data_IF_491640537346
#
_entry.id   IF_491640537346
#
_cell.length_a   1.000
_cell.length_b   1.000
_cell.length_c   1.000
_cell.angle_alpha   90.00
_cell.angle_beta   90.00
_cell.angle_gamma   90.00
#
_symmetry.space_group_name_H-M   'P 1'
#
loop_
_entity.id
_entity.type
_entity.pdbx_description
1 polymer ?
#
# COMPACT_ATOMS: atom_id res chain seq x y z
N UNK A 1 -16.69 25.26 -32.89
CA UNK A 1 -17.37 24.20 -32.42
C UNK A 1 -16.81 24.53 -30.71
N UNK A 2 -17.90 24.07 -29.87
CA UNK A 2 -17.61 24.22 -28.35
C UNK A 2 -17.29 22.82 -28.01
N UNK A 3 -15.94 22.95 -26.99
CA UNK A 3 -15.94 21.18 -26.03
C UNK A 3 -17.30 21.34 -25.14
N UNK A 4 -17.28 19.74 -25.59
CA UNK A 4 -18.52 19.30 -24.41
C UNK A 4 -17.55 19.01 -23.08
N UNK A 5 -18.12 19.87 -22.05
CA UNK A 5 -17.94 19.62 -20.52
C UNK A 5 -18.39 17.89 -20.00
N UNK A 6 -17.17 17.43 -19.62
CA UNK A 6 -17.48 15.88 -18.88
C UNK A 6 -17.89 16.33 -17.57
N UNK A 7 -18.88 16.03 -17.06
CA UNK A 7 -19.79 16.02 -16.10
C UNK A 7 -19.08 14.91 -14.62
N UNK A 8 -18.42 15.14 -13.70
CA UNK A 8 -18.06 14.38 -12.86
C UNK A 8 -18.23 13.11 -12.19
N UNK A 9 -17.76 12.06 -12.64
CA UNK A 9 -19.08 10.94 -12.30
C UNK A 9 -18.98 11.20 -10.64
N UNK A 10 -20.53 10.73 -10.36
CA UNK A 10 -21.03 10.45 -9.12
C UNK A 10 -20.89 9.44 -8.43
N UNK A 11 -20.01 9.51 -7.39
CA UNK A 11 -20.23 7.67 -6.55
C UNK A 11 -21.06 7.93 -5.94
N UNK A 12 -22.10 6.73 -6.43
CA UNK A 12 -23.32 6.20 -5.44
C UNK A 12 -22.59 5.37 -4.20
N UNK A 13 -23.35 5.63 -3.21
CA UNK A 13 -22.97 5.26 -1.36
C UNK A 13 -23.99 4.25 -1.21
N UNK A 14 -23.57 2.89 -1.32
CA UNK A 14 -24.10 1.73 -0.92
C UNK A 14 -23.65 0.84 0.81
N UNK A 15 -24.66 1.09 1.20
CA UNK A 15 -24.97 1.11 2.49
C UNK A 15 -24.04 0.05 2.98
N UNK A 16 -23.29 0.51 4.64
CA UNK A 16 -22.34 -0.45 5.28
C UNK A 16 -23.67 -1.29 6.33
N UNK A 17 -23.22 -2.30 6.18
CA UNK A 17 -23.33 -3.62 7.30
C UNK A 17 -22.33 -3.55 8.30
N UNK A 18 -23.01 -3.07 9.33
CA UNK A 18 -21.85 -2.89 10.61
C UNK A 18 -21.52 -4.21 10.70
N UNK A 19 -19.43 -3.98 11.10
CA UNK A 19 -18.77 -5.15 11.99
C UNK A 19 -17.65 -5.40 10.96
N UNK A 20 -17.37 -5.27 9.77
CA UNK A 20 -16.49 -5.25 8.68
C UNK A 20 -16.21 -3.83 7.97
N UNK A 21 -15.61 -3.19 8.07
CA UNK A 21 -14.24 -2.17 7.47
C UNK A 21 -14.71 -2.58 6.05
N UNK A 22 -15.28 -2.52 5.12
CA UNK A 22 -14.99 -3.02 3.63
C UNK A 22 -14.75 -1.56 3.04
N UNK A 23 -13.13 -1.87 3.55
CA UNK A 23 -12.62 -0.68 2.31
C UNK A 23 -12.04 -0.80 0.90
N UNK A 24 -13.41 0.00 0.29
CA UNK A 24 -13.54 -0.30 -0.97
C UNK A 24 -11.89 -0.38 -1.83
N UNK A 25 -11.74 -0.98 -2.71
CA UNK A 25 -10.43 -0.78 -3.23
C UNK A 25 -10.40 0.14 -3.84
N UNK A 26 -9.40 1.55 -3.87
CA UNK A 26 -9.02 2.20 -4.48
C UNK A 26 -8.10 1.96 -5.83
N UNK A 27 -8.80 2.30 -7.17
CA UNK A 27 -8.43 2.36 -8.62
C UNK A 27 -7.21 3.23 -8.93
N UNK A 28 -6.22 2.90 -8.65
CA UNK A 28 -4.72 3.44 -9.45
C UNK A 28 -4.47 2.96 -10.75
N UNK A 29 -4.08 4.13 -11.26
CA UNK A 29 -3.37 3.94 -12.85
C UNK A 29 -1.64 3.73 -11.89
N UNK A 30 -0.85 3.83 -13.55
CA UNK A 30 0.52 3.92 -13.06
C UNK A 30 0.49 5.35 -12.16
N UNK A 31 1.48 5.01 -11.14
CA UNK A 31 1.71 6.33 -10.30
C UNK A 31 1.84 6.09 -8.67
N UNK A 32 1.68 6.91 -7.87
CA UNK A 32 2.06 6.29 -6.12
C UNK A 32 0.62 6.59 -5.85
N UNK A 33 0.23 5.68 -5.33
CA UNK A 33 -1.05 5.50 -4.24
C UNK A 33 -0.80 5.38 -2.82
N UNK A 34 -1.39 6.56 -2.08
CA UNK A 34 -1.33 5.81 -0.15
C UNK A 34 -1.55 4.91 0.16
N UNK A 35 -0.65 3.73 0.14
CA UNK A 35 -0.91 1.93 0.77
C UNK A 35 -1.60 2.01 2.35
N UNK A 36 -0.75 2.94 3.68
CA UNK A 36 -0.70 3.18 4.62
C UNK A 36 -1.09 4.66 5.14
N UNK A 37 -2.02 5.03 5.76
CA UNK A 37 -2.43 6.40 6.15
C UNK A 37 -1.23 6.74 7.28
N UNK A 38 -1.09 8.33 7.77
CA UNK A 38 -0.35 8.82 8.96
C UNK A 38 0.07 8.01 10.48
N UNK A 39 -1.18 7.37 10.82
CA UNK A 39 -0.72 6.78 12.03
C UNK A 39 -0.53 5.01 12.22
N UNK A 40 -0.70 4.39 10.88
CA UNK A 40 -0.72 3.00 10.44
C UNK A 40 0.67 2.38 10.81
N UNK A 41 2.08 3.19 9.79
CA UNK A 41 3.38 2.79 10.02
C UNK A 41 3.64 3.13 11.06
N UNK A 42 3.11 3.14 12.69
CA UNK A 42 3.58 3.35 13.82
C UNK A 42 2.92 1.80 14.40
N UNK A 43 2.13 1.04 13.93
CA UNK A 43 1.57 -0.17 14.02
C UNK A 43 2.53 -1.17 13.54
N UNK A 44 2.49 -2.41 14.47
CA UNK A 44 3.61 -3.50 14.40
C UNK A 44 2.66 -4.53 14.11
N UNK A 45 2.37 -5.16 12.98
CA UNK A 45 1.89 -6.24 12.99
C UNK A 45 2.39 -7.46 13.12
N UNK A 46 3.58 -7.71 13.59
CA UNK A 46 4.72 -8.85 13.86
C UNK A 46 3.98 -9.57 13.46
N UNK A 47 4.45 -10.27 11.96
CA UNK A 47 4.51 -11.54 11.06
C UNK A 47 2.42 -11.60 11.20
N UNK A 48 1.79 -11.10 12.12
CA UNK A 48 0.33 -11.37 11.73
C UNK A 48 -0.25 -12.22 10.77
N UNK A 49 0.38 -11.55 9.31
CA UNK A 49 0.12 -11.82 8.36
C UNK A 49 0.90 -13.62 7.46
N UNK A 50 1.59 -14.04 8.35
CA UNK A 50 2.08 -15.58 8.05
C UNK A 50 1.35 -16.24 8.55
N UNK A 51 0.53 -16.54 9.43
CA UNK A 51 -0.57 -17.15 10.38
C UNK A 51 -1.48 -17.60 9.80
N UNK A 52 -2.37 -16.82 8.58
CA UNK A 52 -3.65 -16.89 8.34
C UNK A 52 -3.82 -17.05 6.59
N UNK A 53 -4.23 -18.53 6.35
CA UNK A 53 -4.39 -18.88 4.90
C UNK A 53 -5.84 -18.36 4.28
N UNK A 54 -5.98 -17.10 4.96
CA UNK A 54 -7.03 -16.45 4.29
C UNK A 54 -6.93 -15.10 5.81
N UNK A 55 -5.78 -14.17 4.69
CA UNK A 55 -5.59 -12.95 5.91
C UNK A 55 -7.08 -12.40 6.27
N UNK A 56 -7.27 -12.38 7.31
CA UNK A 56 -8.50 -11.33 8.04
C UNK A 56 -8.60 -10.75 8.56
N UNK A 57 -9.26 -9.68 7.56
CA UNK A 57 -8.72 -7.71 7.03
C UNK A 57 -9.42 -7.25 8.63
N UNK A 58 -10.57 -7.91 9.44
CA UNK A 58 -10.60 -7.27 10.28
C UNK A 58 -9.48 -7.42 11.63
N UNK A 59 -8.24 -7.84 11.90
CA UNK A 59 -7.30 -7.95 12.38
C UNK A 59 -6.58 -6.43 12.37
N UNK A 60 -6.76 -6.29 10.89
CA UNK A 60 -5.71 -4.73 10.50
C UNK A 60 -6.52 -3.54 10.78
N UNK A 61 -7.66 -3.02 11.46
CA UNK A 61 -8.29 -1.63 11.95
C UNK A 61 -8.50 -0.79 11.07
N UNK A 62 -8.82 -1.09 9.53
CA UNK A 62 -8.98 0.00 8.94
C UNK A 62 -7.56 1.42 8.51
N UNK A 63 -5.88 0.71 8.66
CA UNK A 63 -5.59 1.10 8.60
C UNK A 63 -4.34 1.35 7.31
N UNK A 64 -5.03 0.18 6.58
CA UNK A 64 -4.39 -0.25 5.26
C UNK A 64 -5.62 -0.01 4.22
N UNK A 65 -5.09 0.08 3.09
CA UNK A 65 -5.97 0.22 1.55
C UNK A 65 -5.95 -0.66 1.09
N UNK A 66 -6.76 -1.40 0.23
CA UNK A 66 -6.76 -2.10 -0.63
C UNK A 66 -6.64 -1.75 -2.02
N UNK A 67 -5.31 -1.80 -2.59
CA UNK A 67 -5.05 -1.09 -3.97
C UNK A 67 -5.25 -2.02 -5.15
N UNK A 68 -6.35 -1.53 -5.99
CA UNK A 68 -6.63 -2.04 -7.36
C UNK A 68 -5.61 -1.25 -8.77
N UNK A 69 -5.12 -2.47 -9.30
CA UNK A 69 -4.52 -1.86 -10.22
C UNK A 69 -5.85 -1.91 -11.45
N UNK A 70 -5.80 -1.14 -12.58
CA UNK A 70 -6.01 -1.27 -13.74
C UNK A 70 -5.91 -3.37 -14.86
N UNK A 71 -6.46 -3.57 -15.12
CA UNK A 71 -6.07 -4.55 -15.56
C UNK A 71 -4.95 -4.73 -16.64
N UNK A 72 -4.20 -4.96 -16.80
CA UNK A 72 -3.21 -5.15 -17.28
C UNK A 72 -1.85 -3.53 -17.54
N UNK A 73 -2.61 -2.91 -16.62
CA UNK A 73 -1.30 -2.03 -15.85
C UNK A 73 -0.34 -2.17 -14.82
N UNK A 74 0.73 -1.86 -15.11
CA UNK A 74 1.60 -1.92 -14.24
C UNK A 74 2.07 -3.17 -13.76
N UNK A 75 3.20 -3.27 -13.91
CA UNK A 75 4.70 -4.62 -14.08
C UNK A 75 5.24 -4.73 -12.69
N UNK A 76 5.41 -3.30 -11.68
CA UNK A 76 6.16 -3.70 -10.60
C UNK A 76 5.50 -2.85 -9.86
N UNK A 77 5.84 -3.29 -8.71
CA UNK A 77 5.01 -2.50 -7.35
C UNK A 77 6.48 -2.39 -6.22
N UNK A 78 6.39 -0.60 -6.00
CA UNK A 78 7.83 -0.56 -5.32
C UNK A 78 7.08 0.77 -3.87
N UNK A 79 7.44 -0.01 -3.02
CA UNK A 79 6.71 0.67 -1.67
C UNK A 79 7.76 1.99 -1.27
N UNK A 80 7.15 2.85 -1.01
CA UNK A 80 8.05 4.32 -0.73
C UNK A 80 7.50 5.04 0.58
N UNK A 81 8.29 5.04 1.84
CA UNK A 81 7.88 5.91 3.32
C UNK A 81 7.97 7.28 3.01
N UNK A 82 6.96 8.28 3.06
CA UNK A 82 7.32 9.55 3.24
C UNK A 82 7.10 10.10 4.71
N UNK A 83 7.78 10.96 5.54
CA UNK A 83 8.21 11.09 6.84
C UNK A 83 8.17 12.56 7.20
N UNK A 84 8.23 12.56 8.15
CA UNK A 84 8.52 14.44 9.07
C UNK A 84 10.00 14.43 8.98
N UNK A 85 10.63 15.28 8.41
CA UNK A 85 11.68 16.16 8.20
C UNK A 85 12.27 16.15 9.75
N UNK A 86 11.56 15.98 10.81
CA UNK A 86 11.95 16.40 12.21
C UNK A 86 12.20 15.10 13.08
N UNK A 87 12.31 13.93 12.05
CA UNK A 87 12.17 12.56 12.94
C UNK A 87 13.73 12.57 13.17
N UNK A 88 14.16 11.73 13.86
CA UNK A 88 15.83 11.97 15.02
C UNK A 88 15.68 10.31 14.91
N UNK A 89 17.08 9.94 14.63
CA UNK A 89 17.67 8.17 14.68
C UNK A 89 16.11 7.34 14.39
N UNK A 90 15.74 7.50 13.09
CA UNK A 90 14.46 6.29 12.81
C UNK A 90 15.04 5.04 12.82
N UNK A 91 14.47 3.77 13.48
CA UNK A 91 14.33 2.93 12.23
C UNK A 91 13.40 2.64 11.85
N UNK A 92 13.66 2.36 10.59
CA UNK A 92 13.31 1.88 9.32
C UNK A 92 11.90 1.02 9.51
N UNK A 93 10.59 1.26 9.16
CA UNK A 93 9.40 -0.01 9.26
C UNK A 93 10.31 -1.11 8.02
N UNK A 94 9.93 -2.02 8.64
CA UNK A 94 9.54 -3.54 7.40
C UNK A 94 7.98 -3.60 7.23
N UNK A 95 8.18 -4.22 6.16
CA UNK A 95 6.40 -4.24 5.72
C UNK A 95 6.10 -5.52 5.05
N UNK A 96 5.39 -5.87 4.74
CA UNK A 96 4.92 -7.31 3.76
C UNK A 96 3.87 -6.65 2.52
N UNK A 97 3.94 -6.62 1.00
CA UNK A 97 3.25 -6.11 -0.10
C UNK A 97 2.40 -7.81 -0.34
N UNK A 98 1.18 -7.15 0.28
CA UNK A 98 0.22 -8.88 -0.22
C UNK A 98 -0.61 -8.86 -1.44
N UNK A 99 -0.56 -9.78 -2.40
CA UNK A 99 -1.61 -10.06 -3.24
C UNK A 99 -2.56 -10.80 -3.54
N UNK A 100 -3.92 -10.09 -4.16
CA UNK A 100 -4.45 -11.16 -4.55
C UNK A 100 -5.34 -11.11 -5.98
N UNK A 101 -5.75 -11.83 -6.53
CA UNK A 101 -6.88 -11.92 -7.85
C UNK A 101 -7.96 -11.41 -7.57
N UNK A 102 -8.97 -10.64 -8.02
CA UNK A 102 -10.07 -10.36 -8.09
C UNK A 102 -10.60 -9.79 -9.37
N UNK A 103 -10.98 -11.18 -10.09
CA UNK A 103 -11.02 -11.08 -11.72
C UNK A 103 -12.52 -11.36 -11.80
N UNK A 104 -12.85 -11.03 -13.11
CA UNK A 104 -14.72 -11.42 -13.47
C UNK A 104 -14.16 -12.66 -13.80
N UNK A 105 -14.87 -13.95 -13.79
CA UNK A 105 -14.77 -15.07 -14.98
C UNK A 105 -15.38 -14.50 -16.41
N UNK A 106 -15.46 -15.79 -17.15
CA UNK A 106 -16.63 -15.51 -18.42
C UNK A 106 -17.38 -15.18 -18.52
N UNK A 107 -18.45 -15.76 -17.35
CA UNK A 107 -19.48 -15.08 -16.90
C UNK A 107 -20.31 -13.92 -16.09
N UNK A 108 -18.97 -12.99 -15.65
CA UNK A 108 -18.68 -12.08 -15.18
C UNK A 108 -18.83 -12.36 -13.83
N UNK A 109 -18.94 -13.47 -13.50
CA UNK A 109 -18.86 -13.73 -11.58
C UNK A 109 -17.70 -13.20 -10.85
N UNK A 110 -17.47 -12.52 -9.91
CA UNK A 110 -16.16 -12.28 -9.46
C UNK A 110 -15.42 -13.36 -8.65
N UNK A 111 -14.34 -13.79 -9.26
CA UNK A 111 -13.23 -15.04 -8.46
C UNK A 111 -12.40 -14.04 -7.94
N UNK A 112 -12.55 -13.93 -6.27
CA UNK A 112 -11.74 -13.79 -5.37
C UNK A 112 -10.49 -14.95 -4.88
N UNK A 113 -9.27 -14.66 -5.10
CA UNK A 113 -8.78 -15.54 -4.41
C UNK A 113 -8.20 -14.95 -2.90
N UNK A 114 -7.56 -15.16 -1.79
CA UNK A 114 -7.25 -15.25 -0.93
C UNK A 114 -5.73 -14.54 -1.24
N UNK A 115 -5.43 -13.32 -0.63
CA UNK A 115 -4.40 -12.63 -0.07
C UNK A 115 -3.21 -13.63 0.31
N UNK A 116 -1.76 -13.23 -0.67
CA UNK A 116 -0.63 -14.17 -0.71
C UNK A 116 0.31 -13.20 -0.09
N UNK A 117 1.31 -13.61 0.46
CA UNK A 117 2.74 -12.71 0.41
C UNK A 117 2.94 -12.51 -1.02
N UNK A 118 3.79 -11.43 -1.31
CA UNK A 118 4.55 -11.38 -2.68
C UNK A 118 5.87 -11.53 -2.31
N UNK A 119 6.80 -11.94 -3.07
CA UNK A 119 8.41 -11.84 -3.38
C UNK A 119 8.55 -10.37 -4.13
N UNK A 120 9.84 -9.69 -3.08
CA UNK A 120 10.43 -8.29 -3.21
C UNK A 120 11.52 -9.11 -4.20
N UNK A 121 12.15 -8.26 -5.26
CA UNK A 121 13.37 -8.71 -6.41
C UNK A 121 14.09 -9.30 -5.56
N UNK A 122 14.65 -9.29 -3.77
CA UNK A 122 15.56 -9.75 -2.94
C UNK A 122 15.15 -11.32 -2.65
N UNK A 123 13.98 -12.10 -2.98
CA UNK A 123 13.64 -13.07 -2.56
C UNK A 123 12.82 -13.14 -0.77
N UNK A 124 12.51 -11.98 -1.20
CA UNK A 124 11.88 -11.96 0.25
C UNK A 124 10.19 -11.36 0.22
N UNK A 125 9.93 -11.75 1.78
CA UNK A 125 8.10 -11.38 1.63
C UNK A 125 8.20 -10.13 2.50
N UNK A 126 9.25 -9.68 3.20
CA UNK A 126 9.66 -8.28 4.03
C UNK A 126 10.78 -7.59 3.17
N UNK A 127 10.29 -6.13 3.06
CA UNK A 127 10.89 -4.95 2.81
C UNK A 127 11.29 -3.93 3.59
N UNK A 128 12.23 -3.72 3.91
CA UNK A 128 12.77 -2.58 4.66
C UNK A 128 12.58 -1.29 3.77
N UNK A 129 12.04 -0.49 4.50
CA UNK A 129 11.82 0.75 4.06
C UNK A 129 13.15 1.99 4.48
N UNK A 130 13.98 1.80 4.10
CA UNK A 130 15.37 2.56 4.59
C UNK A 130 15.47 4.01 4.19
N UNK A 131 15.37 4.64 5.62
CA UNK A 131 15.38 6.06 5.38
C UNK A 131 16.74 6.63 4.99
N UNK A 132 16.45 7.87 3.65
CA UNK A 132 17.39 8.23 3.33
C UNK A 132 17.39 9.68 4.38
N UNK A 133 18.83 9.61 5.16
CA UNK A 133 18.74 10.91 5.54
C UNK A 133 19.60 11.99 4.62
N UNK A 134 19.48 11.95 3.89
CA UNK A 134 20.39 12.69 2.50
C UNK A 134 19.08 13.30 1.24
N UNK A 135 17.85 12.24 1.49
CA UNK A 135 16.95 12.95 0.29
C UNK A 135 16.50 13.93 1.26
N UNK A 136 16.36 15.06 1.22
CA UNK A 136 15.53 16.57 1.63
C UNK A 136 14.35 16.44 0.50
N UNK A 137 13.12 15.86 0.30
CA UNK A 137 12.17 17.25 -0.55
C UNK A 137 12.22 18.59 -0.22
N UNK A 138 12.65 18.83 -1.79
CA UNK A 138 12.76 20.56 -1.42
C UNK A 138 11.59 21.73 -1.10
N UNK A 139 11.06 20.99 -0.20
CA UNK A 139 9.71 21.60 0.95
C UNK A 139 10.02 21.74 2.53
N UNK A 140 11.56 21.05 2.99
CA UNK A 140 11.83 21.48 4.44
C UNK A 140 10.69 20.79 5.00
N UNK A 141 9.83 20.40 5.26
CA UNK A 141 8.58 19.50 5.67
C UNK A 141 8.96 18.47 5.98
N UNK A 142 8.84 17.66 4.94
CA UNK A 142 8.94 15.70 5.23
C UNK A 142 10.42 15.58 3.74
N UNK A 143 10.26 14.16 4.11
CA UNK A 143 11.47 13.15 3.52
C UNK A 143 10.82 12.32 2.70
N UNK A 144 11.63 11.84 1.80
CA UNK A 144 10.74 10.38 1.27
C UNK A 144 11.82 9.57 1.12
N UNK A 145 12.20 7.79 1.54
CA UNK A 145 12.75 6.72 1.45
C UNK A 145 13.07 6.46 -0.51
N UNK A 146 14.64 6.39 -1.06
CA UNK A 146 14.74 6.15 -2.15
C UNK A 146 13.90 4.87 -2.41
N UNK A 147 13.33 4.83 -3.68
CA UNK A 147 12.55 4.06 -4.22
C UNK A 147 14.09 3.16 -4.64
N UNK A 148 14.06 1.67 -4.39
CA UNK A 148 14.64 0.25 -4.76
C UNK A 148 14.27 -0.78 -5.42
N UNK A 149 14.06 -0.12 -6.83
CA UNK A 149 13.56 -1.83 -7.38
C UNK A 149 14.39 -3.18 -7.38
N UNK A 150 15.61 -2.55 -7.33
CA UNK A 150 16.34 -4.39 -7.46
C UNK A 150 16.27 -4.77 -5.69
N UNK A 151 15.88 -4.35 -4.87
CA UNK A 151 15.62 -4.95 -3.79
C UNK A 151 14.43 -5.02 -2.70
N UNK A 152 13.64 -4.02 -3.56
CA UNK A 152 12.09 -3.21 -2.73
C UNK A 152 11.27 -3.92 -4.26
N UNK A 153 11.41 -3.52 -5.40
CA UNK A 153 10.32 -4.34 -6.69
C UNK A 153 9.77 -5.55 -6.42
N UNK A 154 8.69 -5.42 -6.18
CA UNK A 154 7.63 -6.60 -6.62
C UNK A 154 7.07 -7.24 -7.58
N UNK A 155 7.56 -8.21 -8.25
CA UNK A 155 6.39 -8.41 -8.96
C UNK A 155 4.56 -8.92 -8.77
N UNK A 156 3.83 -7.58 -9.30
CA UNK A 156 2.22 -7.82 -8.94
C UNK A 156 1.49 -9.28 -9.06
N UNK A 157 2.64 -10.23 -10.24
CA UNK A 157 2.28 -11.29 -10.62
C UNK A 157 0.72 -11.64 -11.26
N UNK A 158 0.12 -12.31 -11.15
CA UNK A 158 -1.43 -12.18 -11.46
C UNK A 158 -2.48 -11.40 -10.32
N UNK A 159 -2.27 -11.07 -9.98
CA UNK A 159 -2.67 -10.45 -8.95
C UNK A 159 -3.08 -9.24 -9.40
N UNK A 160 -4.56 -8.63 -9.03
CA UNK A 160 -4.63 -6.75 -9.47
C UNK A 160 -5.08 -6.48 -8.28
N UNK A 161 -5.41 -6.73 -6.94
CA UNK A 161 -5.41 -6.45 -5.54
C UNK A 161 -4.43 -6.07 -4.58
N UNK A 162 -3.59 -5.63 -3.90
CA UNK A 162 -2.75 -5.54 -3.19
C UNK A 162 -2.79 -4.64 -2.22
N UNK A 163 -2.40 -5.20 -0.75
CA UNK A 163 -2.28 -4.34 0.38
C UNK A 163 -1.31 -3.89 0.87
N UNK A 164 -0.93 -3.28 1.36
CA UNK A 164 0.72 -2.55 2.41
C UNK A 164 0.32 -3.22 3.88
N UNK A 165 1.15 -3.77 4.19
CA UNK A 165 1.14 -3.71 5.83
C UNK A 165 2.20 -4.02 6.38
N UNK A 166 2.29 -3.04 7.95
CA UNK A 166 3.79 -2.81 8.44
C UNK A 166 3.99 -4.02 9.42
N UNK A 167 5.12 -4.84 9.37
CA UNK A 167 5.72 -5.93 10.34
C UNK A 167 5.87 -5.52 11.27
N UNK A 168 7.29 -4.50 11.08
CA UNK A 168 7.78 -3.19 12.00
C UNK A 168 7.11 -2.30 12.02
N UNK A 169 7.09 -0.92 13.57
CA UNK A 169 6.81 -0.24 12.62
C UNK A 169 7.90 0.56 12.65
N UNK A 170 7.59 1.69 12.34
CA UNK A 170 8.25 2.99 11.88
C UNK A 170 8.46 3.52 13.72
N UNK A 171 9.29 3.97 14.31
CA UNK A 171 10.19 4.38 15.56
C UNK A 171 11.13 5.21 15.52
N UNK A 172 11.09 6.62 16.48
CA UNK A 172 12.47 7.55 16.21
C UNK A 172 11.86 8.41 17.57
N UNK A 173 12.74 8.80 17.47
CA UNK A 173 12.37 10.72 18.43
C UNK A 173 12.07 11.64 17.71
N UNK A 174 10.97 12.51 18.11
CA UNK A 174 10.41 13.83 17.12
C UNK A 174 8.76 13.29 17.25
N UNK A 175 8.72 14.15 15.80
CA UNK A 175 7.16 13.75 15.90
C UNK A 175 6.90 13.21 14.12
N UNK A 176 6.41 11.81 14.52
CA UNK A 176 6.39 10.53 13.83
C UNK A 176 4.61 10.60 13.58
N UNK A 177 3.58 11.83 13.73
CA UNK A 177 2.51 11.65 13.33
C UNK A 177 2.21 11.66 11.48
N UNK A 178 3.16 12.32 11.14
CA UNK A 178 3.25 12.45 9.32
C UNK A 178 3.42 11.40 8.85
N UNK A 179 3.68 10.13 8.91
CA UNK A 179 4.49 9.04 8.07
C UNK A 179 3.41 8.13 7.29
N UNK A 180 3.81 8.47 6.11
CA UNK A 180 2.72 7.41 5.27
C UNK A 180 3.48 6.80 4.37
N UNK A 181 2.81 5.61 4.02
CA UNK A 181 3.30 4.62 2.87
C UNK A 181 2.65 4.91 1.89
N UNK A 182 3.38 4.74 0.22
CA UNK A 182 2.90 5.01 -0.85
C UNK A 182 3.50 3.88 -1.39
N UNK A 183 2.44 3.43 -2.25
CA UNK A 183 3.67 2.16 -3.23
C UNK A 183 2.71 2.55 -4.55
N UNK A 184 4.25 2.52 -5.44
CA UNK A 184 4.41 3.26 -6.76
C UNK A 184 3.83 1.91 -7.74
N UNK A 185 3.14 2.18 -8.54
CA UNK A 185 2.97 0.79 -9.56
C UNK A 185 3.57 1.58 -11.05
N UNK A 186 4.46 0.92 -11.38
CA UNK A 186 5.18 1.24 -13.00
C UNK A 186 4.67 0.28 -13.57
#
# INVERSE_FOLDING_TARGET
MALASQTKPEVQAVVAKTGMSTSTPVSAAAGFTEAVAAGGVNIAFANAWRGINAIDLSLFGGIYKIIRRADGVGSLLIPILKYDNGLTAPTPPVIAILGRSNIADPSGDPIVTPFIPLLNAAGSHLTTLTMDTTEDADDGAFKWTRPNAATQGTDPLWCNEFMVLPDTSLSGTGTVTNAVIYLAII
#
